data_IF_926354075066
#
_entry.id   IF_926354075066
#
_cell.length_a   1.000
_cell.length_b   1.000
_cell.length_c   1.000
_cell.angle_alpha   90.00
_cell.angle_beta   90.00
_cell.angle_gamma   90.00
#
_symmetry.space_group_name_H-M   'P 1'
#
loop_
_entity.id
_entity.type
_entity.pdbx_description
1 polymer ?
#
# COMPACT_ATOMS: atom_id res chain seq x y z
N UNK A 1 0.75 2.72 -2.87
CA UNK A 1 -0.64 3.35 -2.86
C UNK A 1 -0.17 4.85 -2.21
N UNK A 2 -1.37 5.25 -2.16
CA UNK A 2 -1.56 6.62 -1.64
C UNK A 2 -2.59 7.12 -0.27
N UNK A 3 -2.67 7.56 0.56
CA UNK A 3 -3.66 7.78 1.57
C UNK A 3 -4.13 9.35 1.74
N UNK A 4 -4.96 9.89 1.16
CA UNK A 4 -5.26 11.22 1.04
C UNK A 4 -5.78 11.61 2.06
N UNK A 5 -6.21 11.26 3.29
CA UNK A 5 -6.81 11.82 4.52
C UNK A 5 -7.19 10.32 5.29
N UNK A 6 -7.36 11.10 6.62
CA UNK A 6 -8.65 9.89 7.56
C UNK A 6 -9.75 9.73 7.20
N UNK A 7 -10.37 10.61 6.69
CA UNK A 7 -11.68 10.41 6.12
C UNK A 7 -11.94 10.89 4.72
N UNK A 8 -10.44 10.65 4.16
CA UNK A 8 -10.66 10.95 2.92
C UNK A 8 -10.20 8.98 1.77
N UNK A 9 -10.81 9.56 0.86
CA UNK A 9 -10.81 7.97 -0.29
C UNK A 9 -8.59 8.00 -0.31
N UNK A 10 -8.55 6.52 -0.08
CA UNK A 10 -7.39 6.03 -0.46
C UNK A 10 -6.97 6.09 -1.93
N UNK A 11 -5.60 6.03 -2.53
CA UNK A 11 -5.03 6.46 -3.97
C UNK A 11 -4.29 5.32 -4.35
N UNK A 12 -4.60 4.63 -5.68
CA UNK A 12 -3.62 3.68 -6.47
C UNK A 12 -2.65 4.68 -7.32
N UNK A 13 -1.71 4.80 -7.41
CA UNK A 13 -1.09 5.72 -8.94
C UNK A 13 -0.21 4.96 -9.87
N UNK A 14 -0.44 4.50 -10.63
CA UNK A 14 0.15 4.10 -11.81
C UNK A 14 0.97 4.58 -12.75
N UNK A 15 2.43 5.00 -12.37
CA UNK A 15 3.26 5.43 -13.01
C UNK A 15 4.04 4.73 -14.19
N UNK A 16 3.61 5.21 -15.81
CA UNK A 16 3.69 4.59 -16.71
C UNK A 16 4.83 5.42 -17.74
N UNK A 17 6.09 4.79 -18.22
CA UNK A 17 6.60 5.54 -18.80
C UNK A 17 6.67 4.72 -20.89
N UNK A 18 6.65 5.27 -21.77
CA UNK A 18 7.25 5.27 -22.84
C UNK A 18 8.30 5.22 -23.22
N UNK A 19 9.35 4.24 -23.35
CA UNK A 19 10.80 4.23 -23.77
C UNK A 19 10.95 4.92 -25.32
N UNK A 20 9.78 4.67 -26.22
CA UNK A 20 9.74 4.56 -27.83
C UNK A 20 9.67 6.34 -27.56
N UNK A 21 8.25 6.87 -27.22
CA UNK A 21 8.26 8.42 -27.20
C UNK A 21 8.56 9.47 -26.10
N UNK A 22 9.22 8.46 -24.84
CA UNK A 22 9.53 9.61 -23.83
C UNK A 22 8.95 10.43 -23.50
N UNK A 23 7.34 9.54 -23.17
CA UNK A 23 6.32 10.14 -22.86
C UNK A 23 6.15 9.53 -21.15
N UNK A 24 5.60 9.82 -20.21
CA UNK A 24 5.00 9.80 -18.61
C UNK A 24 3.94 10.19 -18.79
N UNK A 25 2.94 8.87 -18.26
CA UNK A 25 1.86 8.47 -17.57
C UNK A 25 1.69 8.84 -16.62
N UNK A 26 0.71 9.54 -15.98
CA UNK A 26 0.33 8.87 -14.33
C UNK A 26 -1.05 8.57 -14.87
N UNK A 27 -1.47 7.41 -13.86
CA UNK A 27 -2.97 7.11 -14.01
C UNK A 27 -3.42 7.28 -12.24
N UNK A 28 -4.44 7.76 -11.60
CA UNK A 28 -4.44 8.06 -10.20
C UNK A 28 -6.25 6.93 -10.08
N UNK A 29 -6.42 6.57 -9.34
CA UNK A 29 -7.63 5.73 -9.37
C UNK A 29 -8.06 6.11 -7.54
N UNK A 30 -8.76 6.61 -7.65
CA UNK A 30 -9.40 6.85 -6.38
C UNK A 30 -10.46 5.79 -5.66
N UNK A 31 -10.22 5.44 -4.66
CA UNK A 31 -11.02 3.81 -3.62
C UNK A 31 -11.32 4.32 -2.10
N UNK A 32 -12.61 3.87 -2.29
CA UNK A 32 -13.31 3.98 -0.97
C UNK A 32 -12.23 3.19 0.26
N UNK A 33 -12.19 3.81 1.58
CA UNK A 33 -11.45 3.20 2.45
C UNK A 33 -12.23 2.12 3.69
N UNK A 34 -13.32 2.05 3.46
CA UNK A 34 -14.16 0.75 3.74
C UNK A 34 -13.77 -0.56 2.91
N UNK A 35 -13.55 -0.13 1.54
CA UNK A 35 -13.56 -1.57 0.82
C UNK A 35 -12.98 -1.03 -0.42
N UNK A 36 -11.61 -0.99 -0.39
CA UNK A 36 -10.49 -0.56 -1.11
C UNK A 36 -10.21 -1.68 -2.36
N UNK A 37 -11.11 -1.95 -3.35
CA UNK A 37 -11.38 -2.63 -4.05
C UNK A 37 -10.44 -2.35 -5.65
N UNK A 38 -9.35 -2.78 -6.53
CA UNK A 38 -8.84 -2.33 -7.40
C UNK A 38 -8.87 -3.69 -8.07
N UNK A 39 -9.04 -3.30 -9.92
CA UNK A 39 -8.42 -4.47 -11.02
C UNK A 39 -6.85 -4.57 -11.04
N UNK A 40 -6.33 -6.00 -10.86
CA UNK A 40 -4.81 -6.27 -10.81
C UNK A 40 -4.46 -5.94 -12.36
N UNK A 41 -3.78 -5.29 -12.74
CA UNK A 41 -2.51 -5.50 -13.91
C UNK A 41 -1.51 -5.97 -14.12
N UNK A 42 -1.11 -6.83 -13.28
CA UNK A 42 -0.48 -8.19 -13.27
C UNK A 42 -0.57 -8.66 -14.32
N UNK A 43 -1.30 -8.74 -15.29
CA UNK A 43 -1.54 -9.69 -15.95
C UNK A 43 -0.89 -9.38 -17.33
N UNK A 44 -1.04 -7.89 -17.25
CA UNK A 44 -0.38 -6.75 -18.75
C UNK A 44 0.96 -6.33 -18.14
N UNK A 45 1.31 -6.33 -16.73
CA UNK A 45 2.32 -5.58 -16.40
C UNK A 45 2.98 -6.64 -15.05
N UNK A 46 3.79 -7.77 -15.57
CA UNK A 46 4.37 -8.71 -14.11
C UNK A 46 5.04 -8.03 -13.40
N UNK A 47 5.55 -6.51 -13.67
CA UNK A 47 6.35 -6.26 -12.56
C UNK A 47 5.39 -5.69 -11.24
N UNK A 48 3.78 -5.62 -11.84
CA UNK A 48 2.97 -5.06 -10.92
C UNK A 48 2.75 -6.25 -9.82
N UNK A 49 3.31 -6.97 -9.44
CA UNK A 49 2.71 -8.35 -9.06
C UNK A 49 3.99 -7.99 -7.64
N UNK A 50 4.67 -7.28 -7.36
CA UNK A 50 5.37 -6.88 -6.06
C UNK A 50 5.00 -5.70 -5.61
N UNK A 51 4.40 -4.95 -6.00
CA UNK A 51 3.88 -3.18 -6.23
C UNK A 51 2.35 -3.40 -5.86
N UNK A 52 1.68 -4.34 -6.15
CA UNK A 52 0.54 -4.64 -5.95
C UNK A 52 0.52 -5.19 -4.22
N UNK A 53 1.31 -6.19 -4.21
CA UNK A 53 1.48 -6.76 -2.92
C UNK A 53 1.88 -5.51 -1.95
N UNK A 54 2.48 -5.01 -1.94
CA UNK A 54 3.20 -3.91 -1.81
C UNK A 54 2.22 -2.73 -0.72
N UNK A 55 1.21 -2.21 -1.84
CA UNK A 55 0.14 -1.45 -1.80
C UNK A 55 -0.60 -2.11 -1.13
N UNK A 56 -1.34 -3.62 -0.80
CA UNK A 56 -2.05 -4.58 -0.17
C UNK A 56 -1.62 -4.41 1.27
N UNK A 57 -0.62 -4.68 1.34
CA UNK A 57 0.18 -5.27 3.10
C UNK A 57 0.21 -3.46 3.75
N UNK A 58 0.29 -2.53 2.75
CA UNK A 58 0.58 -1.02 3.51
C UNK A 58 -0.78 -0.53 3.77
N UNK A 59 -1.49 -0.16 2.93
CA UNK A 59 -2.43 0.17 2.26
C UNK A 59 -3.93 -0.24 2.65
N UNK A 60 -3.48 -1.76 2.62
CA UNK A 60 -4.57 -2.64 2.49
C UNK A 60 -5.76 -2.88 1.73
N UNK A 61 -5.16 -2.14 0.01
CA UNK A 61 -6.29 -1.98 -1.10
C UNK A 61 -6.00 -3.41 -1.53
N UNK A 62 -7.25 -3.89 -1.79
CA UNK A 62 -6.96 -5.51 -2.40
C UNK A 62 -7.21 -5.34 -4.11
N UNK A 63 -6.70 -6.19 -4.24
CA UNK A 63 -6.30 -6.63 -5.50
C UNK A 63 -6.71 -7.67 -6.65
N UNK A 64 -8.40 -7.20 -7.53
CA UNK A 64 -9.05 -8.40 -7.97
C UNK A 64 -8.06 -8.97 -8.95
N UNK A 65 -8.02 -10.28 -9.16
CA UNK A 65 -7.56 -11.00 -10.36
C UNK A 65 -6.24 -11.30 -10.13
N UNK A 66 -5.41 -10.83 -9.14
CA UNK A 66 -4.08 -10.91 -8.31
C UNK A 66 -3.90 -12.66 -7.94
N UNK A 67 -2.93 -12.82 -8.90
CA UNK A 67 -2.54 -14.76 -8.86
C UNK A 67 -1.93 -14.89 -7.21
N UNK A 68 -1.60 -14.00 -6.39
CA UNK A 68 -0.65 -14.13 -5.44
C UNK A 68 -0.85 -13.06 -4.30
N UNK A 69 -2.03 -12.55 -4.01
CA UNK A 69 -1.85 -11.26 -3.04
C UNK A 69 -1.80 -11.90 -1.65
N UNK A 70 -0.78 -11.83 -1.27
CA UNK A 70 -0.29 -11.97 0.30
C UNK A 70 0.67 -10.57 0.47
N UNK A 71 0.46 -10.39 2.22
CA UNK A 71 1.85 -9.37 2.68
C UNK A 71 3.09 -9.94 2.48
N UNK A 72 4.09 -9.07 2.22
CA UNK A 72 5.21 -8.93 1.69
C UNK A 72 6.44 -8.54 2.63
N UNK A 73 6.13 -7.47 3.36
CA UNK A 73 6.92 -6.54 4.12
C UNK A 73 6.83 -6.60 5.39
N UNK A 74 5.49 -6.71 5.63
CA UNK A 74 4.94 -7.43 7.32
C UNK A 74 5.25 -8.85 7.83
N UNK A 75 5.41 -8.93 8.70
CA UNK A 75 4.87 -10.49 8.85
C UNK A 75 3.53 -10.99 9.11
N UNK A 76 3.54 -12.09 8.79
CA UNK A 76 1.97 -12.51 8.43
C UNK A 76 1.12 -12.58 9.41
N UNK A 77 1.63 -12.39 10.98
CA UNK A 77 0.61 -12.14 12.17
C UNK A 77 0.40 -10.75 12.44
N UNK A 78 1.41 -9.42 11.97
CA UNK A 78 0.78 -8.16 11.72
C UNK A 78 -0.81 -7.49 11.53
N UNK A 79 -1.02 -7.10 12.65
CA UNK A 79 -2.38 -6.59 12.53
C UNK A 79 -2.27 -5.17 11.86
N UNK A 80 -3.71 -4.19 11.14
CA UNK A 80 -3.41 -3.27 10.33
C UNK A 80 -2.86 -2.62 9.00
N UNK A 81 -2.37 -1.84 8.76
CA UNK A 81 -1.85 -1.41 7.56
C UNK A 81 -0.75 0.18 8.30
N UNK A 82 0.17 -0.23 8.00
CA UNK A 82 1.04 1.29 8.77
C UNK A 82 1.41 2.21 7.98
N UNK A 83 1.21 2.07 6.17
CA UNK A 83 1.54 3.29 5.71
C UNK A 83 -0.44 4.17 5.80
N UNK A 84 -1.46 3.90 6.71
CA UNK A 84 -2.66 4.30 6.31
C UNK A 84 -2.60 5.63 7.74
N UNK A 85 -2.96 6.89 7.71
CA UNK A 85 -2.97 7.81 8.28
C UNK A 85 -3.58 7.62 9.21
N UNK A 86 -4.93 7.23 9.80
CA UNK A 86 -5.12 6.25 10.64
C UNK A 86 -4.64 5.75 11.93
N UNK A 87 -3.43 4.80 11.25
CA UNK A 87 -3.20 3.18 11.90
C UNK A 87 -2.37 3.88 13.02
N UNK A 88 -2.70 3.59 14.13
CA UNK A 88 -2.19 3.57 15.22
C UNK A 88 -0.90 2.28 15.61
N UNK A 89 0.41 2.65 15.93
CA UNK A 89 1.64 2.52 15.66
C UNK A 89 1.71 1.01 17.49
N UNK A 90 1.44 -0.27 17.50
CA UNK A 90 1.54 -1.37 18.39
C UNK A 90 2.27 -0.94 19.47
N UNK A 91 1.80 -0.79 20.72
CA UNK A 91 3.37 -0.40 21.54
C UNK A 91 3.95 -1.24 21.97
N UNK A 92 3.49 -2.64 21.62
CA UNK A 92 4.41 -4.22 22.09
C UNK A 92 4.41 -4.69 20.69
N UNK A 93 4.89 -5.45 20.32
CA UNK A 93 5.21 -6.53 19.12
C UNK A 93 6.03 -7.90 19.65
N UNK A 94 5.17 -9.08 19.79
CA UNK A 94 5.69 -10.01 20.38
C UNK A 94 6.29 -10.11 21.99
N UNK A 95 5.85 -9.09 22.55
CA UNK A 95 6.35 -8.71 24.23
C UNK A 95 7.52 -8.13 24.28
N UNK A 96 7.74 -7.50 22.97
CA UNK A 96 8.89 -6.90 22.93
C UNK A 96 8.64 -5.08 22.73
N UNK A 97 8.95 -4.52 23.54
CA UNK A 97 8.18 -3.11 23.37
C UNK A 97 8.66 -2.10 22.17
N UNK A 98 8.26 -1.88 21.39
CA UNK A 98 8.25 -1.10 20.41
C UNK A 98 8.57 0.77 21.09
N UNK A 99 9.71 1.38 21.16
CA UNK A 99 10.04 2.24 21.86
C UNK A 99 9.42 3.83 20.21
N UNK A 100 7.97 4.14 21.57
CA UNK A 100 7.45 5.26 20.52
C UNK A 100 8.34 6.21 20.93
N UNK A 101 9.82 6.48 19.79
CA UNK A 101 10.47 7.63 20.32
C UNK A 101 10.67 8.13 19.17
N UNK A 102 10.37 9.62 19.19
CA UNK A 102 10.82 11.03 18.30
C UNK A 102 11.46 12.01 19.56
N UNK A 103 11.63 11.01 20.87
CA UNK A 103 12.83 12.09 21.32
C UNK A 103 13.69 11.96 21.65
N UNK A 104 15.45 12.97 20.68
CA UNK A 104 16.39 12.95 20.45
C UNK A 104 16.28 13.43 19.08
N UNK A 105 15.57 13.67 17.98
CA UNK A 105 15.81 14.68 16.70
C UNK A 105 15.28 16.18 16.91
N UNK A 106 16.34 16.55 17.68
CA UNK A 106 16.44 18.13 17.40
C UNK A 106 17.89 18.69 17.20
#
# INVERSE_FOLDING_TARGET
GVDYGEESDLGVIYNLHSMKHNHKLEVRINVPREKPVVPSVEQIWRIADWFERETYDMYGIEFQGHRDLRRILLPEDWEGFPLRKDYEFPTTYHGIEVPKMKEGWE
#
